data_IF_346883234944
#
_entry.id   IF_346883234944
#
_cell.length_a   1.000
_cell.length_b   1.000
_cell.length_c   1.000
_cell.angle_alpha   90.00
_cell.angle_beta   90.00
_cell.angle_gamma   90.00
#
_symmetry.space_group_name_H-M   'P 1'
#
loop_
_entity.id
_entity.type
_entity.pdbx_description
1 polymer ?
#
# COMPACT_ATOMS: atom_id res chain seq x y z
N UNK A 1 -5.83 -12.05 -3.00
CA UNK A 1 -5.45 -11.98 -1.70
C UNK A 1 -6.16 -12.00 -0.60
N UNK A 2 -6.25 -12.74 0.53
CA UNK A 2 -7.36 -12.62 1.79
C UNK A 2 -6.54 -11.55 2.81
N UNK A 3 -8.00 -10.60 2.64
CA UNK A 3 -7.25 -9.12 2.88
C UNK A 3 -6.69 -9.04 4.45
N UNK A 4 -7.15 -10.43 5.55
CA UNK A 4 -7.04 -10.66 6.71
C UNK A 4 -5.51 -10.92 6.87
N UNK A 5 -4.87 -12.02 6.06
CA UNK A 5 -3.55 -12.18 5.31
C UNK A 5 -2.52 -11.30 5.07
N UNK A 6 -3.08 -10.23 4.36
CA UNK A 6 -2.83 -8.99 4.03
C UNK A 6 -2.15 -7.93 5.33
N UNK A 7 -3.12 -7.77 5.81
CA UNK A 7 -3.25 -6.75 6.94
C UNK A 7 -2.24 -7.25 8.24
N UNK A 8 -2.03 -8.93 8.26
CA UNK A 8 -0.78 -10.00 9.61
C UNK A 8 0.54 -9.42 8.81
N UNK A 9 0.16 -9.67 7.13
CA UNK A 9 1.82 -9.35 6.90
C UNK A 9 2.08 -8.29 7.38
N UNK A 10 1.51 -7.37 6.68
CA UNK A 10 1.91 -5.55 7.09
C UNK A 10 2.10 -5.39 8.83
N UNK A 11 1.37 -6.50 9.87
CA UNK A 11 1.68 -5.85 10.99
C UNK A 11 3.09 -6.51 11.60
N UNK A 12 3.66 -8.02 10.76
CA UNK A 12 4.31 -8.57 11.09
C UNK A 12 6.04 -7.62 10.15
N UNK A 13 5.53 -6.78 9.27
CA UNK A 13 6.61 -6.20 8.59
C UNK A 13 7.37 -4.86 9.44
N UNK A 14 5.40 -4.04 10.12
CA UNK A 14 5.86 -3.19 10.80
C UNK A 14 6.60 -3.25 12.35
N UNK A 15 6.53 -4.56 12.53
CA UNK A 15 6.98 -5.52 14.23
C UNK A 15 9.02 -5.10 13.43
N UNK A 16 9.23 -5.78 12.71
CA UNK A 16 10.34 -6.22 11.77
C UNK A 16 11.12 -4.72 12.21
N UNK A 17 10.87 -3.45 11.33
CA UNK A 17 11.04 -2.20 11.05
C UNK A 17 11.11 -1.67 12.42
N UNK A 18 10.35 -1.84 13.37
CA UNK A 18 10.24 -1.13 14.98
C UNK A 18 11.12 -1.84 15.60
N UNK A 19 11.64 -3.26 15.32
CA UNK A 19 12.57 -3.90 16.29
C UNK A 19 14.13 -3.41 15.51
N UNK A 20 14.04 -3.11 14.18
CA UNK A 20 15.55 -2.60 13.48
C UNK A 20 15.40 -1.42 13.79
N UNK A 21 14.66 -0.66 13.82
CA UNK A 21 14.75 0.76 14.44
C UNK A 21 15.34 0.58 15.98
N UNK A 22 15.22 -0.10 16.89
CA UNK A 22 15.47 -0.08 18.49
C UNK A 22 17.01 -0.62 18.15
N UNK A 23 17.52 -1.58 17.35
CA UNK A 23 18.91 -1.85 17.09
C UNK A 23 19.82 -0.64 16.76
N UNK A 24 19.13 -0.10 16.09
CA UNK A 24 19.96 1.16 15.45
C UNK A 24 20.36 2.16 16.52
N UNK A 25 19.17 1.95 17.16
CA UNK A 25 19.25 3.40 18.41
C UNK A 25 19.81 2.35 19.32
N UNK A 26 19.81 1.51 20.00
CA UNK A 26 20.77 1.11 20.71
C UNK A 26 22.52 1.20 20.17
N UNK A 27 22.80 0.50 19.15
CA UNK A 27 24.09 0.85 18.19
C UNK A 27 24.62 1.92 18.01
N UNK A 28 23.43 3.40 18.00
CA UNK A 28 24.26 4.34 18.07
C UNK A 28 24.84 4.63 19.45
N UNK A 29 24.24 4.48 20.33
CA UNK A 29 24.25 4.73 21.91
C UNK A 29 25.26 4.26 22.57
N UNK A 30 25.46 2.07 21.74
CA UNK A 30 26.66 1.88 22.88
C UNK A 30 27.65 1.10 21.70
N UNK A 31 27.44 1.54 20.95
CA UNK A 31 28.87 1.33 19.58
C UNK A 31 28.69 1.82 18.32
N UNK A 32 28.98 2.93 18.52
CA UNK A 32 28.94 4.14 17.55
C UNK A 32 29.78 3.91 16.57
N UNK A 33 30.59 3.18 16.50
CA UNK A 33 31.03 2.59 14.86
C UNK A 33 30.75 1.54 14.29
N UNK A 34 29.52 0.82 15.17
CA UNK A 34 29.07 0.23 14.11
C UNK A 34 28.27 0.10 12.79
N UNK A 35 28.82 -0.57 12.19
CA UNK A 35 27.71 -0.41 11.08
C UNK A 35 26.37 -0.55 10.89
N UNK A 36 25.44 0.43 10.58
CA UNK A 36 23.56 -0.46 10.77
C UNK A 36 22.98 -0.36 8.98
N UNK A 37 24.11 -0.07 8.01
CA UNK A 37 23.58 0.02 6.23
C UNK A 37 22.75 -1.08 6.23
N UNK A 38 22.85 -2.38 6.58
CA UNK A 38 21.89 -3.55 6.71
C UNK A 38 20.63 -3.21 6.68
N UNK A 39 20.88 -2.89 8.39
CA UNK A 39 19.53 -2.95 9.17
C UNK A 39 18.73 -1.89 8.44
N UNK A 40 19.36 -0.43 7.89
CA UNK A 40 18.65 0.07 6.80
C UNK A 40 17.97 0.02 5.83
N UNK A 41 19.23 -0.67 5.37
CA UNK A 41 18.05 -1.44 3.97
C UNK A 41 17.42 -2.31 4.29
N UNK A 42 17.30 -3.22 5.36
CA UNK A 42 16.41 -4.34 5.54
C UNK A 42 14.76 -3.55 5.48
N UNK A 43 14.80 -2.14 6.40
CA UNK A 43 13.99 -1.14 6.90
C UNK A 43 13.30 -0.50 5.62
N UNK A 44 14.15 -0.75 4.38
CA UNK A 44 13.22 -0.04 3.13
C UNK A 44 13.17 -0.74 2.78
N UNK A 45 13.69 -2.09 2.40
CA UNK A 45 12.66 -3.39 1.74
C UNK A 45 11.24 -3.96 2.57
N UNK A 46 11.42 -3.63 3.73
CA UNK A 46 10.00 -4.04 4.54
C UNK A 46 9.12 -3.04 4.40
N UNK A 47 9.51 -1.86 3.99
CA UNK A 47 9.06 -0.10 3.68
C UNK A 47 8.02 -0.55 1.95
N UNK A 48 9.08 -1.11 1.36
CA UNK A 48 8.47 -1.11 0.03
C UNK A 48 7.35 -2.46 0.07
N UNK A 49 7.59 -3.43 0.68
CA UNK A 49 6.70 -4.77 0.57
C UNK A 49 5.87 -4.00 1.05
N UNK A 50 4.83 -2.97 2.34
CA UNK A 50 4.23 -2.78 2.88
C UNK A 50 3.71 -1.66 1.66
N UNK A 51 3.96 -1.14 1.62
CA UNK A 51 3.56 -0.05 0.07
C UNK A 51 2.78 -1.04 -1.14
N UNK A 52 3.47 -2.10 -1.38
CA UNK A 52 3.14 -3.39 -2.50
C UNK A 52 1.85 -3.72 -1.80
N UNK A 53 1.56 -4.57 -0.11
CA UNK A 53 0.30 -5.20 0.20
C UNK A 53 -0.54 -3.88 0.78
N UNK A 54 -0.36 -2.93 0.70
CA UNK A 54 -1.70 -1.90 1.03
C UNK A 54 -2.67 -1.67 -0.66
N UNK A 55 -1.57 -1.81 -1.76
CA UNK A 55 -2.38 -1.69 -2.80
C UNK A 55 -3.19 -3.14 -2.76
N UNK A 56 -2.80 -4.10 -2.47
CA UNK A 56 -4.01 -5.28 -2.68
C UNK A 56 -5.14 -5.13 -1.74
N UNK A 57 -5.37 -4.24 -0.66
CA UNK A 57 -6.44 -3.55 0.68
C UNK A 57 -7.51 -3.16 -0.52
N UNK A 58 -8.53 -3.62 -0.88
CA UNK A 58 -9.52 -2.96 -1.26
C UNK A 58 -9.58 -1.52 -1.19
N UNK A 59 -10.12 -0.43 -2.07
CA UNK A 59 -10.08 0.93 -1.56
C UNK A 59 -11.11 1.47 -2.32
N UNK A 60 -12.65 1.81 -1.98
CA UNK A 60 -13.75 2.37 -2.09
C UNK A 60 -13.24 3.78 -4.41
N UNK A 61 -13.52 3.08 -4.58
CA UNK A 61 -13.67 4.72 -6.20
C UNK A 61 -14.16 5.80 -5.89
N UNK A 62 -13.81 6.65 -6.00
CA UNK A 62 -14.20 8.24 -5.62
C UNK A 62 -14.90 8.47 -7.21
N UNK A 63 -15.85 9.44 -6.56
CA UNK A 63 -16.52 10.13 -7.32
C UNK A 63 -16.37 11.51 -7.11
N UNK A 64 -15.47 11.93 -8.45
CA UNK A 64 -14.82 13.17 -8.34
C UNK A 64 -16.06 14.11 -9.54
N UNK A 65 -16.35 14.95 -8.82
CA UNK A 65 -17.47 16.02 -10.13
C UNK A 65 -18.62 14.72 -11.02
N UNK A 66 -18.82 13.76 -10.56
CA UNK A 66 -19.52 12.94 -11.94
C UNK A 66 -18.41 11.67 -11.99
N UNK A 67 -17.34 12.04 -12.08
CA UNK A 67 -16.26 10.77 -12.73
C UNK A 67 -15.76 10.15 -11.60
N UNK A 68 -15.41 8.73 -12.43
CA UNK A 68 -14.76 7.74 -11.13
C UNK A 68 -13.02 7.90 -11.24
N UNK A 69 -12.63 8.11 -9.81
CA UNK A 69 -11.44 8.01 -9.74
C UNK A 69 -10.95 6.88 -8.89
N UNK A 70 -9.11 6.79 -9.16
CA UNK A 70 -8.38 5.56 -8.62
C UNK A 70 -8.36 6.51 -7.24
N UNK A 71 -8.61 5.84 -5.90
CA UNK A 71 -8.13 6.69 -4.57
C UNK A 71 -7.02 6.71 -4.13
N UNK A 72 -6.39 6.46 -4.74
CA UNK A 72 -4.82 6.74 -5.06
C UNK A 72 -4.18 7.42 -5.31
N UNK A 73 -4.09 7.10 -6.74
CA UNK A 73 -3.33 8.21 -7.94
C UNK A 73 -4.31 8.77 -8.32
N UNK A 74 -5.11 9.29 -8.22
CA UNK A 74 -6.31 10.72 -8.37
C UNK A 74 -6.46 10.16 -9.96
N UNK A 75 -6.43 9.53 -10.88
CA UNK A 75 -6.51 9.16 -12.05
C UNK A 75 -7.86 8.84 -12.28
N UNK A 76 -8.19 9.44 -13.46
CA UNK A 76 -9.96 9.29 -13.66
C UNK A 76 -10.17 8.17 -14.76
N UNK A 77 -11.19 7.24 -14.33
CA UNK A 77 -11.41 6.63 -15.37
C UNK A 77 -12.52 7.14 -15.89
N UNK A 78 -13.74 7.91 -15.77
CA UNK A 78 -14.59 8.19 -17.19
C UNK A 78 -15.94 8.82 -16.02
N UNK A 79 -17.03 9.24 -16.75
CA UNK A 79 -18.18 9.65 -16.26
C UNK A 79 -18.46 8.28 -15.18
N UNK A 80 -18.87 8.75 -14.09
CA UNK A 80 -19.78 7.50 -13.03
C UNK A 80 -20.99 6.76 -13.76
N UNK A 81 -21.84 7.63 -14.73
CA UNK A 81 -22.96 7.17 -15.42
C UNK A 81 -22.51 6.08 -16.14
N UNK A 82 -21.78 6.49 -17.57
CA UNK A 82 -21.01 6.13 -18.46
C UNK A 82 -20.96 4.28 -17.41
N UNK A 83 -19.52 4.15 -16.77
CA UNK A 83 -19.44 3.23 -16.48
C UNK A 83 -20.33 2.33 -15.52
N UNK A 84 -21.16 2.92 -14.66
CA UNK A 84 -22.41 2.20 -14.02
C UNK A 84 -22.91 1.21 -15.39
N UNK A 85 -23.46 2.24 -16.44
CA UNK A 85 -23.94 1.36 -17.57
C UNK A 85 -23.23 0.10 -18.59
N UNK A 86 -21.79 0.55 -18.04
CA UNK A 86 -21.18 -0.68 -18.61
C UNK A 86 -20.12 -1.30 -17.73
N UNK A 87 -20.88 -2.98 -17.33
CA UNK A 87 -21.17 -3.73 -16.60
C UNK A 87 -19.27 -4.23 -16.84
N UNK A 88 -18.63 -3.83 -17.62
CA UNK A 88 -17.14 -4.27 -17.77
C UNK A 88 -16.27 -3.43 -17.32
N UNK A 89 -16.19 -2.15 -17.03
CA UNK A 89 -15.17 -1.64 -16.76
C UNK A 89 -14.49 -1.89 -15.12
N UNK A 90 -15.01 -2.94 -14.34
CA UNK A 90 -14.73 -2.91 -13.55
C UNK A 90 -13.59 -3.83 -13.30
N UNK A 91 -12.81 -3.41 -13.36
CA UNK A 91 -10.75 -3.81 -13.27
C UNK A 91 -10.67 -3.77 -12.24
N UNK A 92 -10.78 -5.09 -11.14
CA UNK A 92 -10.19 -5.30 -10.15
C UNK A 92 -8.97 -4.54 -9.36
N UNK A 93 -8.14 -4.06 -10.28
CA UNK A 93 -7.14 -3.06 -10.00
C UNK A 93 -7.18 -1.83 -10.93
N UNK A 94 -6.49 -0.70 -10.69
CA UNK A 94 -6.32 0.40 -11.31
C UNK A 94 -5.22 0.39 -12.25
N UNK A 95 -5.64 -0.01 -13.60
CA UNK A 95 -4.16 -0.28 -14.30
C UNK A 95 -3.53 1.25 -14.73
N UNK A 96 -2.81 2.17 -14.00
CA UNK A 96 -1.90 2.77 -13.53
C UNK A 96 -0.82 3.18 -12.24
N UNK A 97 -1.55 2.01 -11.09
CA UNK A 97 -0.85 2.12 -9.20
C UNK A 97 -1.12 1.22 -9.20
N UNK A 98 -1.63 -0.17 -9.91
CA UNK A 98 -1.99 -1.37 -9.13
C UNK A 98 -2.92 -1.30 -7.71
N UNK A 99 -3.52 -0.37 -7.59
CA UNK A 99 -4.59 -0.27 -5.87
C UNK A 99 -5.75 -1.31 -7.00
N UNK A 100 -6.14 -1.99 -6.08
CA UNK A 100 -7.60 -2.59 -5.53
C UNK A 100 -8.45 -1.90 -5.32
N UNK A 101 -9.52 -1.93 -6.53
CA UNK A 101 -10.72 -1.37 -6.64
C UNK A 101 -11.76 -1.84 -5.49
N UNK A 102 -12.88 -0.99 -5.10
CA UNK A 102 -14.06 -1.48 -4.18
C UNK A 102 -14.62 -0.63 -4.82
N UNK A 103 -15.60 -1.03 -5.96
CA UNK A 103 -16.62 -0.86 -7.04
C UNK A 103 -18.28 -0.93 -6.09
N UNK A 104 -18.26 -1.56 -5.08
CA UNK A 104 -19.66 -1.71 -4.13
C UNK A 104 -20.05 -0.44 -3.97
N UNK A 105 -21.37 0.09 -4.24
CA UNK A 105 -22.43 0.96 -3.90
C UNK A 105 -22.37 1.36 -2.17
#
# INVERSE_FOLDING_TARGET
MDEKKVREAIGRLQVGINAKREMIRHNKAFFQKQDNSYLESDIEVYCTAIKALEKQLPKKVENWNGQASCPRCKRLFGNMADIEMFCYWDSDCCNHCGQRLDWSE
#
